data_IF_697318512823
#
_entry.id   IF_697318512823
#
_cell.length_a   1.000
_cell.length_b   1.000
_cell.length_c   1.000
_cell.angle_alpha   90.00
_cell.angle_beta   90.00
_cell.angle_gamma   90.00
#
_symmetry.space_group_name_H-M   'P 1'
#
loop_
_entity.id
_entity.type
_entity.pdbx_description
1 polymer ?
#
# COMPACT_ATOMS: atom_id res chain seq x y z
N UNK A 1 -2.68 -20.75 5.74
CA UNK A 1 -2.05 -19.63 4.53
C UNK A 1 -1.22 -20.32 2.86
N UNK A 2 -1.48 -21.86 2.73
CA UNK A 2 -1.06 -22.38 1.46
C UNK A 2 -2.24 -22.47 0.71
N UNK A 3 -3.69 -22.40 0.93
CA UNK A 3 -4.56 -21.87 0.42
C UNK A 3 -5.09 -20.47 0.38
N UNK A 4 -4.37 -19.39 1.00
CA UNK A 4 -4.38 -18.29 0.71
C UNK A 4 -3.30 -18.01 -0.57
N UNK A 5 -2.08 -18.04 -0.35
CA UNK A 5 -1.29 -18.14 -1.51
C UNK A 5 -2.33 -18.42 -3.04
N UNK A 6 -2.45 -19.59 -3.00
CA UNK A 6 -2.68 -20.29 -3.89
C UNK A 6 -3.83 -19.25 -4.30
N UNK A 7 -4.67 -18.85 -3.83
CA UNK A 7 -6.13 -17.83 -4.03
C UNK A 7 -5.65 -16.49 -4.46
N UNK A 8 -4.42 -16.18 -3.64
CA UNK A 8 -3.48 -14.45 -4.81
C UNK A 8 -3.11 -15.07 -5.79
N UNK A 9 -2.74 -16.01 -5.81
CA UNK A 9 -1.96 -16.49 -7.31
C UNK A 9 -2.88 -16.23 -8.50
N UNK A 10 -3.88 -17.17 -8.13
CA UNK A 10 -4.77 -16.99 -9.24
C UNK A 10 -5.22 -15.49 -10.47
N UNK A 11 -5.15 -15.01 -8.86
CA UNK A 11 -5.45 -13.23 -9.38
C UNK A 11 -6.68 -12.54 -8.65
N UNK A 12 -6.96 -13.80 -7.43
CA UNK A 12 -8.06 -13.30 -6.55
C UNK A 12 -7.60 -12.10 -5.60
N UNK A 13 -8.57 -11.39 -5.08
CA UNK A 13 -8.12 -10.50 -3.95
C UNK A 13 -8.53 -10.91 -2.57
N UNK A 14 -7.50 -10.80 -1.67
CA UNK A 14 -7.02 -11.08 -0.46
C UNK A 14 -7.48 -9.72 0.90
N UNK A 15 -8.27 -9.58 1.78
CA UNK A 15 -8.02 -8.98 3.10
C UNK A 15 -6.78 -9.34 3.47
N UNK A 16 -5.88 -8.57 4.04
CA UNK A 16 -4.99 -8.66 5.32
C UNK A 16 -3.82 -7.82 5.95
N UNK A 17 -4.01 -7.98 7.47
CA UNK A 17 -4.04 -6.88 8.31
C UNK A 17 -2.42 -6.13 8.26
N UNK A 18 -2.47 -4.93 8.69
CA UNK A 18 -1.92 -3.58 8.49
C UNK A 18 -1.65 -3.31 9.85
N UNK A 19 -0.73 -1.74 10.10
CA UNK A 19 -0.76 -1.23 10.80
C UNK A 19 -1.57 -0.09 11.47
N UNK A 20 -2.49 -0.26 10.41
CA UNK A 20 -3.38 1.07 10.17
C UNK A 20 -4.83 0.30 10.36
N UNK A 21 -5.44 0.05 8.65
CA UNK A 21 -6.49 -0.45 8.55
C UNK A 21 -6.43 -1.51 7.79
N UNK A 22 -7.13 -2.43 7.70
CA UNK A 22 -7.18 -3.63 6.89
C UNK A 22 -7.02 -3.39 5.43
N UNK A 23 -5.55 -4.06 4.41
CA UNK A 23 -5.34 -3.79 3.37
C UNK A 23 -6.20 -4.49 2.52
N UNK A 24 -7.37 -4.14 1.30
CA UNK A 24 -7.66 -5.28 0.13
C UNK A 24 -6.29 -4.96 -0.65
N UNK A 25 -5.77 -6.45 -0.84
CA UNK A 25 -4.98 -6.56 -2.27
C UNK A 25 -4.91 -7.63 -2.99
N UNK A 26 -4.43 -7.47 -4.15
CA UNK A 26 -3.94 -8.75 -5.26
C UNK A 26 -2.45 -8.58 -5.89
N UNK A 27 -2.31 -9.57 -6.64
CA UNK A 27 -1.04 -9.38 -7.38
C UNK A 27 -0.72 -8.16 -8.11
N UNK A 28 -0.29 -7.36 -8.70
CA UNK A 28 -0.17 -6.28 -8.82
C UNK A 28 -0.41 -6.44 -11.02
N UNK A 29 -1.24 -6.97 -11.29
CA UNK A 29 -1.69 -7.80 -12.37
C UNK A 29 -2.75 -7.25 -13.21
N UNK A 30 -3.25 -6.62 -14.82
CA UNK A 30 -4.09 -6.01 -14.70
C UNK A 30 -5.42 -6.57 -15.22
N UNK A 31 -5.73 -7.75 -14.68
CA UNK A 31 -7.24 -8.72 -14.74
C UNK A 31 -7.20 -8.31 -13.37
N UNK A 32 -6.25 -9.01 -12.30
CA UNK A 32 -6.27 -9.13 -10.71
C UNK A 32 -6.70 -7.27 -10.50
N UNK A 33 -6.26 -6.40 -10.78
CA UNK A 33 -6.46 -4.86 -10.49
C UNK A 33 -8.16 -4.78 -10.93
N UNK A 34 -8.06 -5.35 -12.13
CA UNK A 34 -10.02 -4.94 -12.35
C UNK A 34 -10.67 -5.59 -11.85
N UNK A 35 -10.71 -6.52 -10.89
CA UNK A 35 -11.45 -7.57 -10.09
C UNK A 35 -11.03 -6.38 -9.19
N UNK A 36 -10.47 -5.91 -8.19
CA UNK A 36 -9.88 -5.45 -7.33
C UNK A 36 -10.83 -3.60 -7.13
N UNK A 37 -10.39 -3.43 -8.42
CA UNK A 37 -11.33 -1.48 -8.64
C UNK A 37 -12.57 -1.68 -8.64
N UNK A 38 -12.98 -2.89 -9.21
CA UNK A 38 -15.09 -3.45 -9.39
C UNK A 38 -14.94 -3.43 -8.19
N UNK A 39 -14.62 -4.19 -7.14
CA UNK A 39 -14.85 -4.65 -5.91
C UNK A 39 -14.99 -3.38 -4.80
N UNK A 40 -14.40 -2.75 -5.00
CA UNK A 40 -14.47 -1.19 -4.31
C UNK A 40 -14.88 -0.34 -4.98
N UNK A 41 -16.09 -0.60 -6.34
CA UNK A 41 -16.49 0.86 -6.81
C UNK A 41 -15.15 1.93 -7.09
N UNK A 42 -13.85 1.90 -7.37
CA UNK A 42 -12.85 2.93 -7.37
C UNK A 42 -12.51 3.40 -8.94
N UNK A 43 -12.35 4.58 -9.23
CA UNK A 43 -12.25 4.96 -10.14
C UNK A 43 -10.64 4.69 -10.52
N UNK A 44 -10.17 4.59 -11.65
CA UNK A 44 -8.46 4.31 -12.27
C UNK A 44 -7.76 5.80 -12.20
N UNK A 45 -8.26 6.54 -12.23
CA UNK A 45 -7.61 8.08 -11.51
C UNK A 45 -6.65 7.78 -10.27
N UNK A 46 -7.56 7.25 -9.29
CA UNK A 46 -7.18 7.01 -7.70
C UNK A 46 -5.97 5.86 -7.93
N UNK A 47 -4.90 5.86 -8.34
CA UNK A 47 -4.15 4.82 -8.12
C UNK A 47 -3.90 4.27 -6.78
N UNK A 48 -4.02 3.00 -6.21
CA UNK A 48 -3.04 2.18 -5.31
C UNK A 48 -2.17 2.19 -4.89
N UNK A 49 -1.58 2.24 -3.76
CA UNK A 49 -0.24 1.29 -3.03
C UNK A 49 0.15 0.01 -3.37
N UNK A 50 1.41 -0.26 -3.73
CA UNK A 50 2.19 -1.84 -3.12
C UNK A 50 2.36 -2.06 -1.79
N UNK A 51 2.02 -2.98 -1.35
CA UNK A 51 2.68 -3.56 -0.12
C UNK A 51 3.72 -4.61 -0.36
N UNK A 52 4.89 -4.40 0.60
CA UNK A 52 6.57 -5.00 0.08
C UNK A 52 6.60 -5.24 1.74
N UNK A 53 7.72 -6.55 1.63
CA UNK A 53 8.06 -7.03 3.19
C UNK A 53 8.90 -5.62 3.59
N UNK A 54 9.89 -5.71 2.55
CA UNK A 54 11.17 -4.73 3.05
C UNK A 54 11.51 -3.55 1.71
N UNK A 55 12.22 -3.27 1.98
CA UNK A 55 13.17 -2.48 1.03
C UNK A 55 13.90 -3.31 -0.20
N UNK A 56 14.11 -4.27 0.29
CA UNK A 56 14.70 -5.01 -0.78
C UNK A 56 13.94 -5.54 -1.87
N UNK A 57 12.63 -5.87 -1.30
CA UNK A 57 11.65 -6.65 -2.37
C UNK A 57 11.05 -5.04 -3.02
N UNK A 58 10.86 -4.10 -2.14
CA UNK A 58 10.56 -2.80 -2.98
C UNK A 58 11.80 -2.73 -4.29
N UNK A 59 12.69 -2.77 -3.87
CA UNK A 59 13.85 -2.60 -4.93
C UNK A 59 13.97 -3.50 -6.31
N UNK A 60 13.01 -4.20 -6.49
CA UNK A 60 12.31 -4.96 -7.85
C UNK A 60 11.93 -4.20 -8.50
N UNK A 61 10.78 -3.14 -7.81
CA UNK A 61 10.00 -2.51 -8.52
C UNK A 61 10.48 -1.07 -8.76
N UNK A 62 10.79 -0.59 -8.36
CA UNK A 62 11.47 1.59 -7.49
C UNK A 62 12.51 1.44 -7.33
N UNK A 63 13.32 2.69 -8.15
CA UNK A 63 14.62 2.74 -7.17
C UNK A 63 13.88 3.54 -6.05
N UNK A 64 15.23 3.25 -5.18
CA UNK A 64 15.28 3.51 -3.58
C UNK A 64 16.46 4.57 -3.65
N UNK A 65 15.80 5.53 -3.51
CA UNK A 65 17.29 6.84 -2.76
C UNK A 65 17.96 6.37 -1.53
N UNK A 66 19.08 6.77 -1.57
CA UNK A 66 19.80 6.51 -0.39
C UNK A 66 18.83 6.94 1.12
N UNK A 67 18.75 7.84 0.97
CA UNK A 67 17.68 8.44 2.00
C UNK A 67 16.34 8.00 2.15
N UNK A 68 15.95 6.88 1.45
CA UNK A 68 14.21 6.39 1.96
C UNK A 68 14.71 6.10 3.11
N UNK A 69 15.79 4.71 3.23
CA UNK A 69 15.57 3.96 4.81
C UNK A 69 15.82 4.71 5.78
N UNK A 70 16.31 6.17 5.93
CA UNK A 70 16.67 7.27 6.70
C UNK A 70 15.28 7.35 7.72
N UNK A 71 14.14 8.06 6.03
CA UNK A 71 12.81 8.11 7.05
C UNK A 71 12.16 6.78 7.39
N UNK A 72 12.03 5.71 6.88
CA UNK A 72 11.27 4.64 7.42
C UNK A 72 11.66 4.09 8.69
N UNK A 73 12.94 4.66 8.84
CA UNK A 73 13.64 4.35 10.20
C UNK A 73 13.28 5.54 11.50
N UNK A 74 12.54 6.49 10.84
CA UNK A 74 12.43 7.65 12.04
C UNK A 74 10.89 7.29 12.35
N UNK A 75 10.41 6.53 12.02
CA UNK A 75 8.59 6.31 11.68
C UNK A 75 8.44 5.24 12.52
N UNK A 76 7.31 4.86 13.12
CA UNK A 76 6.93 3.51 13.26
C UNK A 76 6.27 2.43 11.73
N UNK A 77 7.39 1.50 11.74
CA UNK A 77 6.99 0.63 10.46
C UNK A 77 5.61 0.24 10.03
N UNK A 78 4.99 0.94 8.91
CA UNK A 78 4.03 0.58 8.42
C UNK A 78 3.32 1.93 8.52
N UNK A 79 3.72 2.91 9.09
CA UNK A 79 3.03 4.30 9.31
C UNK A 79 3.09 5.34 7.96
N UNK A 80 3.92 4.99 7.14
CA UNK A 80 4.43 5.98 5.48
C UNK A 80 3.98 5.02 4.99
N UNK A 81 4.24 5.43 3.40
CA UNK A 81 3.36 5.16 2.14
C UNK A 81 4.27 6.34 1.72
N UNK A 82 5.26 5.62 0.51
CA UNK A 82 6.62 6.24 -0.30
C UNK A 82 6.34 6.51 -1.71
N UNK A 83 5.60 7.29 -2.71
CA UNK A 83 5.55 7.49 -4.61
C UNK A 83 7.20 7.64 -4.32
N UNK A 84 7.62 6.68 -5.30
CA UNK A 84 8.76 6.26 -6.12
C UNK A 84 8.81 6.28 -7.34
N UNK A 85 10.15 6.45 -8.30
CA UNK A 85 9.81 6.03 -9.34
C UNK A 85 10.45 4.35 -9.54
N UNK A 86 9.45 4.26 -10.32
CA UNK A 86 9.17 2.69 -11.00
C UNK A 86 10.64 2.43 -12.24
N UNK A 87 11.25 1.53 -12.23
CA UNK A 87 12.46 0.99 -13.06
C UNK A 87 11.77 1.24 -14.50
N UNK A 88 10.31 0.66 -14.09
CA UNK A 88 9.26 0.15 -15.89
C UNK A 88 8.31 0.85 -15.62
N UNK A 89 7.72 1.07 -16.42
CA UNK A 89 6.38 1.47 -16.66
C UNK A 89 5.29 0.65 -16.30
N UNK A 90 4.53 0.80 -15.14
CA UNK A 90 3.15 -0.26 -15.04
C UNK A 90 2.35 0.02 -15.04
N UNK A 91 0.80 -0.47 -14.69
CA UNK A 91 -0.51 -0.27 -14.87
C UNK A 91 -0.56 0.98 -14.33
N UNK A 92 -1.57 2.30 -14.97
CA UNK A 92 -1.95 3.00 -14.39
C UNK A 92 -2.32 3.13 -12.87
N UNK A 93 -3.70 1.98 -12.58
CA UNK A 93 -4.29 2.02 -11.38
C UNK A 93 -2.98 1.44 -10.56
N UNK A 94 -1.82 1.42 -10.59
CA UNK A 94 -0.49 1.73 -9.45
C UNK A 94 0.05 2.91 -9.45
N UNK A 95 -0.19 3.65 -10.50
CA UNK A 95 0.45 4.69 -10.50
C UNK A 95 1.28 5.15 -12.14
N UNK A 96 1.47 4.00 -12.60
CA UNK A 96 2.79 3.76 -13.73
C UNK A 96 4.30 4.46 -13.45
N UNK A 97 4.95 5.89 -13.64
CA UNK A 97 5.80 5.87 -13.60
C UNK A 97 5.62 5.81 -12.27
N UNK A 98 5.43 6.32 -11.18
CA UNK A 98 5.31 6.63 -9.96
C UNK A 98 4.34 5.93 -9.01
N UNK A 99 5.52 5.13 -8.27
CA UNK A 99 4.73 3.80 -7.34
C UNK A 99 4.46 3.98 -6.04
N UNK A 100 3.63 4.05 -5.34
CA UNK A 100 3.41 4.24 -4.20
C UNK A 100 3.46 3.14 -3.47
N UNK A 101 4.67 2.60 -2.70
CA UNK A 101 5.34 1.52 -1.61
C UNK A 101 5.23 1.97 -0.37
N UNK A 102 4.93 0.93 0.65
CA UNK A 102 4.44 0.74 1.85
C UNK A 102 5.52 -0.67 2.51
N UNK A 103 6.02 -0.85 3.19
CA UNK A 103 6.66 -1.31 3.82
C UNK A 103 5.48 -2.01 5.22
N UNK A 104 5.21 -2.87 5.29
CA UNK A 104 3.91 -3.71 6.04
C UNK A 104 4.62 -4.36 7.23
N UNK A 105 4.40 -3.93 8.43
CA UNK A 105 4.53 -4.46 9.61
C UNK A 105 4.33 -5.59 10.31
N UNK A 106 2.92 -5.67 10.16
CA UNK A 106 2.25 -7.21 10.86
C UNK A 106 2.44 -8.60 9.99
N UNK A 107 2.87 -9.13 10.93
CA UNK A 107 3.62 -10.52 10.81
C UNK A 107 2.92 -11.33 10.21
N UNK A 108 1.88 -11.20 9.97
CA UNK A 108 1.01 -12.60 9.14
C UNK A 108 0.74 -11.76 7.38
N UNK A 109 0.64 -10.68 7.67
CA UNK A 109 0.69 -10.09 6.44
C UNK A 109 1.92 -10.39 5.52
N UNK A 110 3.52 -9.98 6.47
CA UNK A 110 4.51 -10.32 5.45
C UNK A 110 5.00 -11.30 5.60
N UNK A 111 4.45 -12.58 6.01
CA UNK A 111 4.33 -13.87 5.72
C UNK A 111 3.85 -14.12 4.29
N UNK A 112 2.20 -13.67 4.01
CA UNK A 112 1.57 -13.66 3.34
C UNK A 112 2.25 -12.75 1.99
N UNK A 113 2.95 -12.34 2.04
CA UNK A 113 3.43 -11.22 0.85
C UNK A 113 4.73 -11.52 0.35
N UNK A 114 5.71 -12.41 2.01
CA UNK A 114 7.06 -12.83 1.71
C UNK A 114 6.45 -14.42 0.43
N UNK A 115 5.70 -15.46 0.38
CA UNK A 115 5.07 -16.12 0.16
C UNK A 115 4.14 -16.28 -1.71
N UNK A 116 3.77 -14.84 -1.75
CA UNK A 116 3.61 -14.58 -3.02
C UNK A 116 4.06 -13.43 -4.10
N UNK A 117 5.01 -12.42 -3.38
CA UNK A 117 5.42 -11.32 -3.86
C UNK A 117 4.68 -10.31 -3.62
N UNK A 118 5.15 -9.13 -3.86
CA UNK A 118 4.30 -7.64 -3.27
C UNK A 118 2.90 -7.93 -3.68
N UNK A 119 2.52 -7.34 -2.87
CA UNK A 119 0.52 -6.84 -2.92
C UNK A 119 0.30 -5.69 -3.33
N UNK A 120 -1.16 -5.48 -3.92
CA UNK A 120 -1.52 -4.01 -3.48
C UNK A 120 -2.00 -4.22 -2.12
N UNK A 121 -1.88 -2.70 -1.76
CA UNK A 121 -2.21 -2.10 -0.18
C UNK A 121 -2.99 -1.19 -0.24
N UNK A 122 -4.75 -1.14 -0.05
CA UNK A 122 -5.45 0.05 -0.21
C UNK A 122 -6.63 -0.39 1.00
N UNK A 123 -7.26 0.52 1.61
CA UNK A 123 -8.02 -0.11 2.71
C UNK A 123 -9.10 -1.20 2.34
N UNK A 124 -9.33 -1.77 2.98
CA UNK A 124 -10.41 -2.96 2.44
C UNK A 124 -12.14 -2.38 3.12
N UNK A 125 -12.81 -1.39 2.49
CA UNK A 125 -13.65 -0.70 2.08
C UNK A 125 -14.34 -0.49 0.72
N UNK A 126 -15.14 -0.04 0.55
CA UNK A 126 -15.95 0.14 -0.81
C UNK A 126 -15.82 1.92 -0.35
N UNK A 127 -15.19 2.56 -1.44
CA UNK A 127 -15.66 3.66 -1.62
C UNK A 127 -15.80 4.53 -1.43
N UNK A 128 -15.48 5.54 -0.11
CA UNK A 128 -16.35 6.29 0.25
C UNK A 128 -17.16 5.83 1.83
N UNK A 129 -17.12 4.19 1.80
CA UNK A 129 -17.84 4.15 3.31
C UNK A 129 -16.81 4.15 3.92
N UNK A 130 -17.25 3.83 5.57
CA UNK A 130 -15.94 3.73 6.53
C UNK A 130 -15.51 2.62 6.61
N UNK A 131 -14.12 1.77 6.97
CA UNK A 131 -13.18 0.40 6.96
C UNK A 131 -13.72 -0.13 8.14
N UNK A 132 -13.54 -1.28 8.62
CA UNK A 132 -13.82 -1.63 9.57
C UNK A 132 -12.53 -2.10 9.64
N UNK A 133 -12.38 -2.79 11.04
CA UNK A 133 -10.96 -3.28 11.72
C UNK A 133 -10.81 -4.71 11.39
N UNK A 134 -11.74 -5.43 11.57
CA UNK A 134 -11.39 -6.94 11.65
C UNK A 134 -11.02 -7.30 9.80
N UNK A 135 -10.09 -8.13 9.65
CA UNK A 135 -9.77 -8.45 8.03
C UNK A 135 -10.84 -9.46 7.85
N UNK A 136 -11.60 -10.41 8.62
CA UNK A 136 -12.57 -11.24 8.10
C UNK A 136 -13.82 -10.37 7.63
N UNK A 137 -14.36 -9.75 8.70
CA UNK A 137 -15.32 -9.49 8.82
C UNK A 137 -15.41 -7.85 7.49
N UNK A 138 -14.31 -7.20 7.17
CA UNK A 138 -13.40 -6.48 6.46
C UNK A 138 -13.96 -7.95 4.28
N UNK A 139 -13.76 -8.75 4.60
CA UNK A 139 -13.43 -9.45 3.50
C UNK A 139 -14.91 -9.71 3.30
N UNK A 140 -15.50 -10.22 4.09
CA UNK A 140 -17.00 -10.42 3.90
C UNK A 140 -18.15 -9.30 3.39
N UNK A 141 -18.06 -8.17 3.87
CA UNK A 141 -18.48 -6.71 3.12
C UNK A 141 -18.05 -6.77 1.64
N UNK A 142 -16.89 -6.51 1.46
CA UNK A 142 -16.29 -6.20 -0.05
C UNK A 142 -17.21 -7.67 -1.05
N UNK A 143 -17.14 -8.61 -0.12
CA UNK A 143 -17.42 -10.46 -1.21
C UNK A 143 -19.04 -10.17 -1.73
N UNK A 144 -19.09 -10.09 -2.91
CA UNK A 144 -20.35 -10.54 -3.71
C UNK A 144 -20.46 -11.42 -4.62
N UNK A 145 -21.60 -12.13 -4.88
CA UNK A 145 -22.17 -13.29 -5.77
C UNK A 145 -21.08 -13.53 -6.55
N UNK A 146 -20.60 -12.81 -7.45
CA UNK A 146 -19.94 -12.56 -8.44
C UNK A 146 -18.33 -12.55 -8.08
N UNK A 147 -17.83 -12.20 -6.61
CA UNK A 147 -16.40 -12.07 -6.43
C UNK A 147 -16.00 -11.96 -5.08
N UNK A 148 -15.68 -13.32 -5.27
CA UNK A 148 -15.04 -13.76 -3.43
C UNK A 148 -14.35 -12.99 -3.20
N UNK A 149 -13.79 -12.32 -1.76
CA UNK A 149 -12.55 -12.00 -1.26
C UNK A 149 -12.04 -13.02 -0.02
N UNK A 150 -10.99 -13.13 0.25
CA UNK A 150 -10.88 -14.14 1.45
C UNK A 150 -10.15 -12.98 2.31
N UNK A 151 -10.28 -12.95 3.73
CA UNK A 151 -10.15 -12.59 5.20
C UNK A 151 -9.10 -13.24 5.44
N UNK A 152 -7.67 -13.23 5.30
CA UNK A 152 -6.76 -13.33 6.62
C UNK A 152 -6.88 -13.04 7.96
N UNK A 153 -6.66 -13.86 8.76
CA UNK A 153 -7.16 -13.38 10.01
C UNK A 153 -5.96 -12.56 10.94
N UNK A 154 -6.51 -11.47 11.71
CA UNK A 154 -6.06 -10.31 12.01
C UNK A 154 -7.11 -9.22 12.38
N UNK A 155 -6.62 -8.32 13.19
CA UNK A 155 -7.50 -7.13 13.39
C UNK A 155 -6.48 -5.74 13.44
N UNK A 156 -6.80 -4.88 13.21
CA UNK A 156 -5.58 -3.65 12.41
C UNK A 156 -6.14 -2.40 13.66
N UNK A 157 -5.43 -1.70 13.93
CA UNK A 157 -5.32 -0.54 15.40
C UNK A 157 -6.49 0.23 15.09
N UNK A 158 -6.69 0.02 13.49
CA UNK A 158 -7.91 1.52 12.71
C UNK A 158 -6.84 2.44 12.54
N UNK A 159 -8.25 3.63 13.20
CA UNK A 159 -8.00 5.43 12.82
C UNK A 159 -7.55 5.75 11.34
N UNK A 160 -6.44 6.59 11.68
CA UNK A 160 -6.07 7.15 10.31
C UNK A 160 -4.91 5.99 9.22
N UNK A 161 -5.18 6.29 7.85
CA UNK A 161 -4.46 5.33 7.09
C UNK A 161 -3.06 5.56 7.20
N UNK A 162 -1.44 5.42 6.36
CA UNK A 162 -0.28 5.44 6.35
C UNK A 162 -0.26 6.82 5.71
N UNK A 163 0.32 7.47 6.01
CA UNK A 163 1.08 9.15 5.45
C UNK A 163 1.37 8.82 4.43
N UNK A 164 0.96 9.35 3.00
CA UNK A 164 1.47 9.37 1.93
C UNK A 164 2.30 10.62 1.34
N UNK A 165 3.46 9.69 1.12
CA UNK A 165 4.85 11.01 0.89
C UNK A 165 5.31 10.98 -0.68
N UNK A 166 5.53 12.26 -1.55
CA UNK A 166 6.16 11.83 -2.94
C UNK A 166 7.51 12.04 -2.38
N UNK A 167 8.36 11.61 -3.15
CA UNK A 167 9.84 11.66 -2.93
C UNK A 167 10.27 12.66 -3.51
N UNK A 168 11.05 13.40 -3.10
CA UNK A 168 11.79 14.56 -3.93
C UNK A 168 12.14 14.10 -5.90
N UNK A 169 12.53 12.99 -6.12
CA UNK A 169 12.76 12.38 -6.99
C UNK A 169 11.78 11.87 -7.79
N UNK A 170 10.15 12.14 -7.75
CA UNK A 170 9.45 12.13 -8.20
C UNK A 170 8.42 13.85 -8.07
N UNK A 171 8.81 14.47 -7.62
CA UNK A 171 8.13 15.93 -7.64
C UNK A 171 8.69 16.58 -8.38
N UNK A 172 7.48 17.27 -9.18
CA UNK A 172 7.91 18.25 -10.35
C UNK A 172 8.09 19.50 -10.12
N UNK A 173 8.55 20.03 -8.74
CA UNK A 173 9.46 21.21 -8.45
C UNK A 173 10.66 21.26 -8.84
N UNK A 174 11.59 21.73 -9.74
CA UNK A 174 12.82 22.01 -9.86
C UNK A 174 13.24 22.69 -9.24
N UNK A 175 12.91 23.25 -8.35
CA UNK A 175 13.52 24.15 -7.04
C UNK A 175 14.61 23.86 -6.18
N UNK A 176 13.97 22.59 -5.96
CA UNK A 176 14.87 22.87 -4.19
C UNK A 176 14.12 20.66 -4.33
N UNK A 177 15.02 19.98 -3.41
CA UNK A 177 15.07 18.72 -3.16
C UNK A 177 13.73 18.37 -1.97
N UNK A 178 12.79 18.52 -2.73
CA UNK A 178 11.25 18.74 -1.55
C UNK A 178 10.58 17.52 -1.79
N UNK A 179 10.19 16.61 -0.52
CA UNK A 179 9.43 15.83 -0.49
C UNK A 179 7.71 16.47 -0.06
N UNK A 180 6.30 15.80 -0.77
CA UNK A 180 5.19 16.46 -0.72
C UNK A 180 4.62 15.49 0.70
N UNK A 181 4.02 15.82 1.11
CA UNK A 181 3.17 15.53 2.03
C UNK A 181 1.72 15.28 1.12
N UNK A 182 1.31 14.39 0.28
CA UNK A 182 0.27 13.90 -1.09
C UNK A 182 -1.54 13.72 -0.06
N UNK A 183 -0.91 13.04 1.21
CA UNK A 183 -1.84 12.82 2.13
C UNK A 183 -1.35 12.30 3.48
N UNK A 184 -2.05 13.26 4.62
CA UNK A 184 -2.13 12.55 6.20
C UNK A 184 -2.21 11.70 6.88
N UNK A 185 -1.54 11.33 7.39
CA UNK A 185 -2.22 10.17 7.95
C UNK A 185 -1.72 9.61 9.84
N UNK A 186 -1.17 8.86 9.62
CA UNK A 186 -1.03 8.16 10.81
C UNK A 186 0.31 9.16 11.58
N UNK A 187 1.22 9.34 10.59
CA UNK A 187 1.86 10.59 10.88
C UNK A 187 1.78 11.94 10.47
N UNK A 188 1.46 13.23 11.39
CA UNK A 188 1.39 14.80 11.17
C UNK A 188 2.32 15.05 9.73
N UNK A 189 1.64 15.89 8.78
CA UNK A 189 2.78 16.42 7.89
C UNK A 189 3.45 17.35 8.67
N UNK A 190 3.54 17.91 9.61
CA UNK A 190 4.62 18.70 10.49
C UNK A 190 6.04 17.86 11.13
N UNK A 191 5.29 16.88 11.34
CA UNK A 191 6.51 15.75 11.83
C UNK A 191 7.50 15.21 10.52
N UNK A 192 6.80 14.74 9.56
CA UNK A 192 7.35 14.46 8.65
C UNK A 192 8.43 15.94 8.25
N UNK A 193 7.68 16.94 7.90
CA UNK A 193 8.67 18.12 7.06
C UNK A 193 9.56 18.67 8.58
N UNK A 194 9.31 18.59 9.69
CA UNK A 194 9.96 18.45 11.26
C UNK A 194 11.63 17.34 10.79
N UNK A 195 11.05 16.52 10.26
CA UNK A 195 12.05 15.40 10.08
C UNK A 195 12.95 15.64 8.87
N UNK A 196 12.95 16.03 7.64
CA UNK A 196 13.22 16.37 6.42
C UNK A 196 13.91 17.81 6.57
N UNK A 197 13.46 18.32 7.60
CA UNK A 197 14.38 19.71 7.74
C UNK A 197 15.85 19.61 8.65
N UNK A 198 15.72 18.45 9.50
CA UNK A 198 16.90 18.06 9.76
C UNK A 198 17.94 17.07 9.06
N UNK A 199 17.45 16.78 8.04
CA UNK A 199 18.39 15.96 7.31
C UNK A 199 18.65 16.29 5.83
N UNK A 200 18.32 17.40 5.98
CA UNK A 200 18.60 18.46 4.28
C UNK A 200 19.32 20.27 4.69
#
# INVERSE_FOLDING_TARGET
>A
MEEVVQWVASGQCVVYPTSTLPALGCIPEASALDTLFSIKNRTSSMPVSIGVVDLEQASDIVEIPEDVPEILAAFPVGSLTIILRAHEKMDARLGGNKIAVRVISHPTARALIGLTGPLTATSANRSGESPVVDCVTAAELLSTPESSVVGVEGVCEGGSPSTLIAWHTVCDSTESLNIEVVREGKISSRDVFSWWKRVT
#
